data_IF_933837596114
#
_entry.id   IF_933837596114
#
_cell.length_a   1.000
_cell.length_b   1.000
_cell.length_c   1.000
_cell.angle_alpha   90.00
_cell.angle_beta   90.00
_cell.angle_gamma   90.00
#
_symmetry.space_group_name_H-M   'P 1'
#
loop_
_entity.id
_entity.type
_entity.pdbx_description
1 polymer ?
#
# COMPACT_ATOMS: atom_id res chain seq x y z
N UNK A 1 -15.08 -6.16 -16.17
CA UNK A 1 -13.81 -6.29 -16.68
C UNK A 1 -13.10 -4.86 -16.65
N UNK A 2 -13.41 -4.07 -17.14
CA UNK A 2 -12.87 -3.01 -17.47
C UNK A 2 -12.20 -1.99 -15.79
N UNK A 3 -13.10 -1.91 -15.29
CA UNK A 3 -12.82 -1.53 -14.15
C UNK A 3 -11.81 -2.03 -13.41
N UNK A 4 -11.75 -3.34 -13.40
CA UNK A 4 -11.07 -4.34 -12.82
C UNK A 4 -9.49 -3.91 -13.32
N UNK A 5 -9.23 -4.50 -14.77
CA UNK A 5 -8.27 -3.47 -15.90
C UNK A 5 -7.74 -2.08 -15.58
N UNK A 6 -8.78 -1.42 -15.42
CA UNK A 6 -7.90 0.19 -14.65
C UNK A 6 -7.42 -0.25 -13.81
N UNK A 7 -8.17 -0.33 -12.83
CA UNK A 7 -7.57 -0.49 -10.88
C UNK A 7 -5.83 -1.28 -10.92
N UNK A 8 -6.12 -2.28 -11.22
CA UNK A 8 -4.62 -3.04 -12.08
C UNK A 8 -3.75 -2.27 -12.81
N UNK A 9 -4.10 -1.71 -13.82
CA UNK A 9 -3.04 -0.85 -14.66
C UNK A 9 -2.74 0.52 -13.67
N UNK A 10 -3.31 1.23 -12.91
CA UNK A 10 -3.15 2.21 -10.75
C UNK A 10 -2.62 1.63 -10.28
N UNK A 11 -1.96 0.11 -10.00
CA UNK A 11 -1.30 -0.47 -9.24
C UNK A 11 -2.42 -0.77 -7.93
N UNK A 12 -3.61 -0.35 -8.08
CA UNK A 12 -5.16 -0.69 -6.79
C UNK A 12 -5.65 -1.62 -6.99
N UNK A 13 -4.05 -2.93 -6.58
CA UNK A 13 -4.41 -4.62 -6.24
C UNK A 13 -6.37 -4.81 -5.46
N UNK A 14 -6.63 -4.18 -4.57
CA UNK A 14 -6.93 -4.56 -3.69
C UNK A 14 -8.91 -4.43 -4.42
N UNK A 15 -8.77 -3.05 -4.77
CA UNK A 15 -9.88 -2.57 -6.17
C UNK A 15 -10.32 -3.49 -6.97
N UNK A 16 -8.75 -3.86 -7.83
CA UNK A 16 -8.76 -4.67 -8.87
C UNK A 16 -9.89 -6.16 -8.02
N UNK A 17 -9.00 -6.86 -7.16
CA UNK A 17 -9.62 -8.02 -6.95
C UNK A 17 -11.00 -7.90 -6.64
N UNK A 18 -11.62 -6.80 -6.15
CA UNK A 18 -12.90 -6.24 -5.54
C UNK A 18 -13.73 -6.79 -6.49
N UNK A 19 -13.43 -6.05 -7.97
CA UNK A 19 -13.95 -6.31 -8.84
C UNK A 19 -14.32 -7.78 -9.48
N UNK A 20 -13.30 -8.13 -9.49
CA UNK A 20 -13.04 -9.75 -9.91
C UNK A 20 -14.17 -10.69 -9.17
N UNK A 21 -14.28 -10.50 -7.97
CA UNK A 21 -15.01 -10.87 -7.16
C UNK A 21 -16.15 -10.89 -7.04
N UNK A 22 -16.55 -9.00 -7.64
CA UNK A 22 -18.15 -9.24 -7.63
C UNK A 22 -18.43 -9.86 -9.41
N UNK A 23 -17.36 -9.71 -10.39
CA UNK A 23 -17.74 -10.43 -11.56
C UNK A 23 -17.91 -11.75 -11.64
N UNK A 24 -17.35 -12.63 -10.63
CA UNK A 24 -16.87 -14.20 -10.25
C UNK A 24 -18.12 -14.31 -9.16
N UNK A 25 -18.86 -13.36 -8.89
CA UNK A 25 -20.40 -13.94 -8.00
C UNK A 25 -21.38 -13.94 -8.93
N UNK A 26 -21.41 -13.24 -9.79
CA UNK A 26 -22.56 -13.18 -11.07
C UNK A 26 -22.14 -14.36 -12.04
N UNK A 27 -21.07 -14.08 -12.33
CA UNK A 27 -20.52 -15.06 -13.22
C UNK A 27 -19.25 -16.35 -12.86
N UNK A 28 -19.54 -17.76 -11.79
CA UNK A 28 -18.43 -17.89 -11.61
C UNK A 28 -17.67 -18.41 -12.83
N UNK A 29 -17.99 -18.97 -14.09
CA UNK A 29 -17.44 -19.37 -15.57
C UNK A 29 -16.69 -17.89 -16.07
N UNK A 30 -16.30 -16.91 -15.88
CA UNK A 30 -16.03 -16.11 -16.28
C UNK A 30 -14.34 -16.03 -16.52
N UNK A 31 -13.89 -16.89 -17.50
CA UNK A 31 -12.44 -17.30 -17.82
C UNK A 31 -11.79 -15.53 -17.22
N UNK A 32 -12.11 -14.54 -18.01
CA UNK A 32 -11.57 -13.18 -17.68
C UNK A 32 -11.22 -13.04 -16.56
N UNK A 33 -12.48 -13.67 -15.65
CA UNK A 33 -12.28 -13.12 -14.26
C UNK A 33 -11.31 -13.81 -13.33
N UNK A 34 -11.38 -14.75 -13.85
CA UNK A 34 -10.51 -15.80 -12.70
C UNK A 34 -9.00 -15.95 -13.25
N UNK A 35 -8.79 -15.19 -14.86
CA UNK A 35 -7.33 -15.02 -15.37
C UNK A 35 -6.91 -13.84 -14.30
N UNK A 36 -7.61 -12.93 -14.59
CA UNK A 36 -7.37 -11.59 -13.93
C UNK A 36 -7.04 -11.31 -12.46
N UNK A 37 -7.62 -12.25 -11.74
CA UNK A 37 -7.92 -12.66 -10.38
C UNK A 37 -6.27 -13.16 -9.69
N UNK A 38 -6.24 -14.28 -10.70
CA UNK A 38 -5.15 -15.29 -10.56
C UNK A 38 -3.77 -14.57 -10.74
N UNK A 39 -3.86 -13.54 -11.65
CA UNK A 39 -2.76 -12.67 -12.10
C UNK A 39 -2.09 -11.95 -10.89
N UNK A 40 -3.25 -10.74 -9.88
CA UNK A 40 -2.80 -10.10 -9.00
C UNK A 40 -3.12 -10.78 -7.87
N UNK A 41 -3.32 -11.71 -7.40
CA UNK A 41 -2.75 -12.93 -6.45
C UNK A 41 -1.49 -12.92 -6.82
N UNK A 42 -0.89 -13.49 -7.86
CA UNK A 42 0.63 -14.06 -7.94
C UNK A 42 1.44 -12.76 -7.85
N UNK A 43 1.04 -11.58 -8.51
CA UNK A 43 1.87 -10.25 -7.94
C UNK A 43 2.10 -9.92 -6.75
N UNK A 44 1.27 -10.49 -5.62
CA UNK A 44 0.82 -10.10 -4.19
C UNK A 44 1.67 -11.60 -3.79
N UNK A 45 2.25 -12.73 -4.40
CA UNK A 45 2.76 -13.47 -3.88
C UNK A 45 1.46 -14.21 -2.57
N UNK A 46 0.08 -14.14 -2.95
CA UNK A 46 -0.99 -15.00 -2.52
C UNK A 46 -1.06 -16.26 -3.31
N UNK A 47 0.43 -16.86 -3.24
CA UNK A 47 0.02 -18.39 -3.68
C UNK A 47 -0.97 -19.12 -3.78
N UNK A 48 -1.51 -19.70 -3.00
CA UNK A 48 -2.73 -20.41 -2.34
C UNK A 48 -3.87 -20.53 -3.00
N UNK A 49 -4.41 -18.74 -3.28
CA UNK A 49 -5.47 -18.42 -3.43
C UNK A 49 -5.52 -18.32 -5.00
N UNK A 50 -4.45 -17.39 -5.67
CA UNK A 50 -3.95 -17.95 -7.03
C UNK A 50 -3.96 -19.43 -7.30
N UNK A 51 -3.18 -20.19 -6.79
CA UNK A 51 -3.40 -21.53 -7.64
C UNK A 51 -5.02 -22.41 -7.81
N UNK A 52 -5.85 -21.72 -6.48
CA UNK A 52 -7.60 -21.99 -6.41
C UNK A 52 -8.18 -21.42 -7.63
N UNK A 53 -7.48 -20.34 -8.03
CA UNK A 53 -8.10 -19.37 -9.40
C UNK A 53 -7.68 -20.60 -10.46
N UNK A 54 -6.52 -21.03 -10.73
CA UNK A 54 -6.01 -21.54 -11.69
C UNK A 54 -6.40 -22.93 -11.85
N UNK A 55 -6.70 -23.52 -11.04
CA UNK A 55 -7.24 -24.89 -10.85
C UNK A 55 -8.91 -24.93 -11.63
N UNK A 56 -9.32 -23.30 -11.04
CA UNK A 56 -10.73 -23.70 -11.25
C UNK A 56 -11.03 -23.10 -12.61
N UNK A 57 -9.97 -22.37 -13.32
CA UNK A 57 -9.81 -22.21 -14.72
C UNK A 57 -9.41 -23.41 -15.91
N UNK A 58 -8.72 -24.44 -15.04
CA UNK A 58 -8.35 -26.20 -15.51
C UNK A 58 -9.82 -26.40 -16.16
N UNK A 59 -10.33 -26.80 -14.63
CA UNK A 59 -11.86 -27.40 -14.86
C UNK A 59 -12.55 -26.74 -15.90
N UNK A 60 -12.45 -25.65 -15.90
CA UNK A 60 -13.65 -24.63 -17.42
C UNK A 60 -13.21 -25.01 -18.19
N UNK A 61 -11.67 -24.91 -18.71
CA UNK A 61 -11.51 -25.60 -19.92
C UNK A 61 -10.76 -26.93 -20.73
N UNK A 62 -10.84 -27.90 -19.37
CA UNK A 62 -11.51 -29.21 -19.31
C UNK A 62 -13.02 -29.46 -19.42
N UNK A 63 -13.65 -28.71 -19.23
CA UNK A 63 -15.51 -28.83 -19.32
C UNK A 63 -15.78 -28.44 -20.66
N UNK A 64 -14.87 -27.29 -21.45
CA UNK A 64 -15.36 -26.69 -22.64
C UNK A 64 -14.44 -27.84 -24.01
N UNK A 65 -13.48 -28.24 -23.29
CA UNK A 65 -13.06 -29.18 -24.23
C UNK A 65 -14.20 -30.52 -24.57
N UNK A 66 -14.56 -30.99 -23.20
CA UNK A 66 -15.76 -32.20 -23.27
C UNK A 66 -16.53 -31.46 -24.23
N UNK A 67 -17.28 -30.74 -23.98
CA UNK A 67 -18.96 -30.00 -23.97
C UNK A 67 -19.09 -29.48 -25.58
N UNK A 68 -17.71 -29.15 -26.06
CA UNK A 68 -17.28 -28.44 -27.32
C UNK A 68 -18.00 -27.18 -27.30
N UNK A 69 -18.79 -26.25 -26.15
CA UNK A 69 -19.14 -25.10 -26.24
C UNK A 69 -18.50 -24.32 -24.96
N UNK A 70 -18.86 -22.89 -25.37
CA UNK A 70 -18.06 -21.80 -23.90
C UNK A 70 -19.26 -21.51 -23.68
N UNK A 71 -18.61 -21.25 -22.23
CA UNK A 71 -19.79 -21.43 -21.21
C UNK A 71 -20.77 -20.08 -21.33
N UNK A 72 -21.54 -19.87 -20.85
CA UNK A 72 -22.89 -18.89 -20.67
C UNK A 72 -23.28 -18.63 -22.53
N UNK A 73 -24.56 -18.02 -22.57
CA UNK A 73 -25.43 -17.41 -23.72
C UNK A 73 -24.90 -17.44 -24.77
N UNK A 74 -24.89 -17.38 -25.97
CA UNK A 74 -24.28 -17.64 -27.28
C UNK A 74 -23.87 -16.22 -27.97
N UNK A 75 -24.47 -15.35 -27.37
CA UNK A 75 -24.05 -13.47 -27.68
C UNK A 75 -22.89 -12.97 -26.87
N UNK A 76 -22.43 -14.20 -25.94
CA UNK A 76 -21.93 -13.85 -24.61
C UNK A 76 -20.21 -13.44 -25.92
N UNK A 77 -19.66 -12.59 -25.79
CA UNK A 77 -18.50 -12.34 -26.06
C UNK A 77 -16.98 -12.95 -25.19
N UNK A 78 -16.67 -14.08 -25.30
CA UNK A 78 -15.26 -14.43 -25.01
C UNK A 78 -14.26 -14.20 -25.02
N UNK A 79 -13.35 -13.78 -24.66
CA UNK A 79 -11.87 -13.54 -24.68
C UNK A 79 -11.23 -14.36 -25.42
N UNK A 80 -11.34 -15.85 -25.28
CA UNK A 80 -10.89 -16.43 -25.34
C UNK A 80 -11.72 -17.28 -27.08
N UNK A 81 -10.56 -18.01 -27.83
CA UNK A 81 -11.74 -18.86 -28.89
C UNK A 81 -10.95 -19.91 -28.80
N UNK A 82 -11.98 -21.08 -28.65
CA UNK A 82 -11.87 -22.72 -28.80
C UNK A 82 -10.75 -22.90 -29.12
N UNK A 83 -10.11 -22.77 -30.47
CA UNK A 83 -8.97 -22.89 -30.94
C UNK A 83 -7.28 -22.56 -30.07
N UNK A 84 -7.35 -21.79 -29.10
CA UNK A 84 -6.80 -21.57 -28.25
C UNK A 84 -6.19 -22.38 -27.07
N UNK A 85 -7.54 -22.92 -26.69
CA UNK A 85 -7.48 -23.50 -25.28
C UNK A 85 -6.78 -24.93 -25.15
N UNK A 86 -6.56 -25.54 -25.71
CA UNK A 86 -5.64 -26.99 -25.76
C UNK A 86 -4.62 -26.32 -25.20
N UNK A 87 -3.73 -25.03 -25.91
CA UNK A 87 -2.35 -24.43 -25.52
C UNK A 87 -2.94 -23.90 -24.35
N UNK A 88 -3.29 -23.44 -24.31
CA UNK A 88 -3.50 -22.09 -22.94
C UNK A 88 -3.76 -23.51 -21.63
N UNK A 89 -4.33 -24.33 -22.09
CA UNK A 89 -4.71 -25.82 -20.84
C UNK A 89 -3.09 -26.19 -20.76
N UNK A 90 -2.10 -26.80 -21.68
CA UNK A 90 -1.08 -27.19 -21.29
C UNK A 90 0.06 -25.94 -20.46
N UNK A 91 0.00 -24.58 -21.10
CA UNK A 91 0.50 -23.74 -20.23
C UNK A 91 0.17 -23.02 -19.14
N UNK A 92 -1.56 -23.33 -18.49
CA UNK A 92 -1.59 -23.63 -17.25
C UNK A 92 -1.23 -24.94 -16.32
N UNK A 93 -1.49 -26.18 -16.91
CA UNK A 93 -1.05 -26.76 -16.38
C UNK A 93 0.35 -26.90 -15.89
N UNK A 94 1.36 -26.40 -16.57
CA UNK A 94 2.88 -26.35 -16.44
C UNK A 94 3.13 -25.57 -15.23
N UNK A 95 2.11 -23.92 -15.12
CA UNK A 95 2.39 -22.70 -14.75
C UNK A 95 1.56 -23.29 -13.07
N UNK A 96 0.55 -24.32 -13.24
CA UNK A 96 -0.08 -25.10 -11.80
C UNK A 96 1.09 -25.27 -11.29
N UNK A 97 1.81 -26.24 -11.66
CA UNK A 97 3.06 -27.32 -11.27
C UNK A 97 3.93 -26.32 -10.92
N UNK A 98 4.58 -25.61 -11.47
CA UNK A 98 5.48 -24.64 -11.30
C UNK A 98 5.24 -23.55 -9.85
N UNK A 99 3.62 -23.45 -9.50
CA UNK A 99 3.25 -22.87 -8.31
C UNK A 99 3.25 -23.43 -6.92
N UNK A 100 2.91 -25.16 -7.42
CA UNK A 100 2.86 -26.41 -6.59
C UNK A 100 4.05 -26.22 -5.57
N UNK A 101 4.97 -26.18 -6.85
CA UNK A 101 6.78 -26.78 -6.24
C UNK A 101 7.20 -25.42 -5.50
N UNK A 102 6.86 -24.18 -5.48
CA UNK A 102 6.88 -22.87 -5.00
C UNK A 102 6.00 -22.74 -3.39
N UNK A 103 5.15 -23.45 -3.85
CA UNK A 103 4.11 -23.69 -2.36
C UNK A 103 4.96 -24.43 -1.22
N UNK A 104 5.35 -25.85 -1.96
CA UNK A 104 6.02 -26.64 -1.23
C UNK A 104 7.33 -26.55 -0.63
N UNK A 105 7.78 -25.46 -1.26
CA UNK A 105 9.44 -25.07 -0.88
C UNK A 105 9.38 -24.28 -0.06
N UNK A 106 7.97 -23.85 0.53
CA UNK A 106 7.33 -22.59 2.07
C UNK A 106 6.97 -21.45 1.83
N UNK A 107 6.75 -20.79 0.14
CA UNK A 107 6.68 -19.46 0.06
C UNK A 107 5.43 -18.69 0.58
N UNK A 108 4.56 -19.84 1.09
CA UNK A 108 2.99 -19.69 1.19
C UNK A 108 3.05 -18.59 1.79
N UNK A 109 4.43 -18.14 3.33
CA UNK A 109 3.68 -17.26 3.81
C UNK A 109 4.45 -15.55 3.83
N UNK A 110 4.84 -15.55 2.27
CA UNK A 110 5.48 -14.17 1.43
C UNK A 110 4.68 -13.43 1.13
N UNK A 111 3.78 -13.07 1.67
CA UNK A 111 2.89 -12.15 0.85
C UNK A 111 3.41 -11.00 0.59
N UNK A 112 3.29 -10.50 -0.44
CA UNK A 112 3.37 -8.69 -0.23
C UNK A 112 2.50 -8.03 -0.14
N UNK A 113 2.48 -7.83 1.32
CA UNK A 113 1.15 -6.77 1.78
C UNK A 113 1.14 -5.07 1.06
N UNK A 114 2.45 -4.82 0.85
CA UNK A 114 2.79 -3.19 1.03
C UNK A 114 1.92 -3.16 -0.65
N UNK A 115 2.19 -4.28 -1.86
CA UNK A 115 1.55 -4.06 -2.87
C UNK A 115 0.07 -4.26 -2.89
N UNK A 116 -0.57 -4.94 -1.89
CA UNK A 116 -1.74 -5.25 -1.80
C UNK A 116 -2.39 -3.72 -1.00
N UNK A 117 -1.95 -3.56 -0.66
CA UNK A 117 -2.35 -2.17 0.33
C UNK A 117 -2.45 -0.88 -0.58
N UNK A 118 -1.49 -1.07 -1.50
CA UNK A 118 -1.04 0.00 -2.46
C UNK A 118 0.41 1.10 -1.32
N UNK A 119 0.92 0.77 -0.72
CA UNK A 119 2.23 1.60 -0.14
C UNK A 119 4.10 1.07 -0.86
N UNK A 120 4.71 2.09 -0.67
CA UNK A 120 5.96 1.78 -0.45
C UNK A 120 6.45 1.15 1.01
N UNK A 121 7.55 0.45 0.70
CA UNK A 121 8.14 -0.10 1.97
C UNK A 121 8.98 0.96 2.78
N UNK A 122 9.09 1.26 4.18
CA UNK A 122 9.22 1.95 4.98
C UNK A 122 7.95 3.32 4.94
N UNK A 123 6.97 2.83 5.11
CA UNK A 123 6.30 3.68 4.97
C UNK A 123 5.77 3.96 6.21
N UNK A 124 5.06 5.73 6.60
CA UNK A 124 4.57 5.72 8.04
C UNK A 124 3.74 4.94 8.40
N UNK A 125 3.79 5.00 10.12
CA UNK A 125 2.76 4.51 10.52
C UNK A 125 1.36 5.20 10.31
N UNK A 126 1.63 6.67 10.20
CA UNK A 126 0.17 6.97 9.97
C UNK A 126 -0.65 6.84 8.22
N UNK A 127 0.55 6.71 7.46
CA UNK A 127 0.29 6.19 6.10
C UNK A 127 -0.64 4.83 5.78
N UNK A 128 -0.04 4.15 6.44
CA UNK A 128 -0.68 2.52 6.74
C UNK A 128 -1.90 3.08 7.45
N UNK A 129 -2.18 3.64 8.84
CA UNK A 129 -3.19 3.94 9.28
C UNK A 129 -4.51 4.35 8.38
N UNK A 130 -4.30 5.42 7.58
CA UNK A 130 -5.04 5.91 6.78
C UNK A 130 -5.61 4.88 5.15
N UNK A 131 -4.55 3.92 4.78
CA UNK A 131 -4.46 3.70 3.61
C UNK A 131 -5.72 2.29 4.38
N UNK A 132 -5.31 1.29 5.39
CA UNK A 132 -6.06 0.68 5.95
C UNK A 132 -7.54 1.37 6.54
N UNK A 133 -7.72 2.02 6.91
CA UNK A 133 -8.94 2.55 7.50
C UNK A 133 -9.74 2.72 5.78
N UNK A 134 -8.97 3.18 4.73
CA UNK A 134 -9.87 3.39 3.65
C UNK A 134 -10.06 2.60 2.74
N UNK A 135 -9.54 1.31 2.61
CA UNK A 135 -9.93 -0.05 2.44
C UNK A 135 -10.75 -0.89 3.04
N UNK A 136 -10.98 -0.77 4.37
CA UNK A 136 -11.72 -1.36 5.18
C UNK A 136 -12.97 -0.73 4.83
N UNK A 137 -13.30 0.68 4.65
CA UNK A 137 -14.55 0.79 5.08
C UNK A 137 -15.34 1.04 2.91
N UNK A 138 -14.15 0.24 2.56
CA UNK A 138 -13.95 -0.02 0.99
C UNK A 138 -14.81 -1.28 0.71
N UNK A 139 -14.07 -2.24 1.62
CA UNK A 139 -14.14 -3.66 1.27
C UNK A 139 -14.78 -4.58 2.42
N UNK A 140 -15.77 -3.81 3.21
CA UNK A 140 -16.47 -4.31 4.16
C UNK A 140 -17.49 -5.60 3.25
N UNK A 141 -17.58 -6.78 4.55
CA UNK A 141 -18.38 -8.13 3.29
C UNK A 141 -19.60 -7.42 3.54
N UNK A 142 -20.17 -6.39 4.06
CA UNK A 142 -21.54 -6.35 4.28
C UNK A 142 -22.31 -5.36 3.06
N UNK A 143 -20.98 -4.44 2.56
CA UNK A 143 -21.44 -3.67 1.61
C UNK A 143 -21.18 -4.34 -0.01
N UNK A 144 -20.51 -5.66 0.09
CA UNK A 144 -20.18 -6.63 -1.16
C UNK A 144 -21.63 -7.19 -2.00
N UNK A 145 -22.69 -7.02 -1.11
CA UNK A 145 -23.92 -7.07 -1.90
C UNK A 145 -24.68 -5.90 -2.36
N UNK A 146 -24.21 -4.79 -2.15
CA UNK A 146 -25.39 -3.73 -2.69
C UNK A 146 -24.97 -3.03 -4.39
N UNK A 147 -24.49 -4.10 -5.04
CA UNK A 147 -24.26 -3.87 -6.29
C UNK A 147 -25.36 -4.87 -7.23
N UNK A 148 -25.58 -6.28 -6.13
CA UNK A 148 -26.54 -6.97 -6.98
C UNK A 148 -28.35 -6.16 -6.92
N UNK A 149 -28.37 -5.72 -5.54
CA UNK A 149 -29.29 -5.18 -6.15
C UNK A 149 -30.06 -4.17 -7.26
N UNK A 150 -28.97 -3.81 -7.96
CA UNK A 150 -29.26 -2.92 -9.42
C UNK A 150 -29.11 -4.10 -10.40
N UNK A 151 -28.55 -5.62 -10.40
CA UNK A 151 -28.67 -6.12 -11.53
C UNK A 151 -29.73 -7.41 -11.33
N UNK A 152 -30.87 -6.96 -12.38
CA UNK A 152 -31.84 -7.51 -12.68
C UNK A 152 -31.26 -9.18 -13.62
N UNK A 153 -31.13 -10.26 -12.99
CA UNK A 153 -30.61 -11.60 -13.30
C UNK A 153 -32.41 -12.15 -13.75
N UNK A 154 -31.71 -12.24 -15.14
CA UNK A 154 -32.87 -13.53 -16.05
C UNK A 154 -32.78 -15.16 -15.79
N UNK A 155 -31.46 -15.54 -15.33
CA UNK A 155 -31.48 -16.58 -14.46
C UNK A 155 -32.76 -16.96 -13.30
N UNK A 156 -33.47 -17.89 -13.25
CA UNK A 156 -33.87 -18.31 -11.89
C UNK A 156 -32.29 -19.20 -11.21
N UNK A 157 -31.20 -18.26 -11.01
CA UNK A 157 -30.10 -18.23 -10.08
C UNK A 157 -30.62 -17.84 -8.45
N UNK A 158 -30.51 -18.65 -7.61
CA UNK A 158 -30.91 -18.08 -6.19
C UNK A 158 -30.19 -16.70 -5.91
N UNK A 159 -31.09 -15.19 -5.81
CA UNK A 159 -30.24 -14.91 -5.36
C UNK A 159 -29.47 -14.32 -4.31
N UNK A 160 -29.73 -15.51 -3.53
CA UNK A 160 -28.78 -15.20 -2.07
C UNK A 160 -27.88 -16.33 -2.35
N UNK A 161 -27.70 -17.32 -3.51
CA UNK A 161 -26.23 -17.68 -3.94
C UNK A 161 -25.69 -16.82 -4.39
N UNK A 162 -25.61 -15.68 -5.06
CA UNK A 162 -25.08 -14.92 -5.44
C UNK A 162 -24.57 -13.91 -4.32
N UNK A 163 -25.57 -13.60 -3.26
CA UNK A 163 -25.10 -12.71 -2.22
C UNK A 163 -24.07 -13.62 -1.27
N UNK A 164 -24.15 -14.61 -1.05
CA UNK A 164 -23.30 -15.34 -0.58
C UNK A 164 -21.60 -15.48 -1.13
N UNK A 165 -21.56 -16.10 -2.49
CA UNK A 165 -20.99 -15.85 -2.91
C UNK A 165 -20.17 -14.58 -2.98
N UNK A 166 -20.84 -13.56 -3.08
CA UNK A 166 -20.33 -12.02 -2.99
C UNK A 166 -19.43 -12.07 -1.29
N UNK A 167 -20.68 -11.99 -0.49
CA UNK A 167 -20.45 -11.66 0.99
C UNK A 167 -18.43 -12.78 1.19
N UNK A 168 -18.64 -14.06 1.17
CA UNK A 168 -17.92 -14.67 1.12
C UNK A 168 -16.73 -14.39 0.90
N UNK A 169 -16.33 -14.18 -0.12
CA UNK A 169 -15.09 -13.60 -1.70
C UNK A 169 -14.85 -12.38 -0.97
N UNK A 170 -15.66 -11.00 -0.58
CA UNK A 170 -15.88 -9.96 0.17
C UNK A 170 -14.63 -10.29 1.59
N UNK A 171 -15.12 -11.03 2.33
CA UNK A 171 -15.06 -11.59 3.46
C UNK A 171 -13.34 -11.62 3.19
N UNK A 172 -12.73 -12.56 2.55
CA UNK A 172 -11.96 -13.39 2.29
C UNK A 172 -10.54 -12.47 2.05
N UNK A 173 -11.09 -11.00 0.81
CA UNK A 173 -9.90 -9.88 0.45
C UNK A 173 -10.13 -8.85 1.89
N UNK A 174 -11.22 -9.19 2.51
CA UNK A 174 -11.31 -7.68 4.17
C UNK A 174 -10.34 -8.52 4.92
N UNK A 175 -10.28 -9.97 5.16
CA UNK A 175 -8.96 -11.00 6.23
C UNK A 175 -8.26 -10.22 5.76
N UNK A 176 -7.66 -10.29 4.25
CA UNK A 176 -6.50 -10.72 3.90
C UNK A 176 -5.78 -9.11 3.90
N UNK A 177 -6.50 -7.76 3.91
CA UNK A 177 -6.07 -6.58 4.43
C UNK A 177 -6.03 -6.49 5.97
N UNK A 178 -7.04 -6.96 6.47
CA UNK A 178 -6.41 -7.02 8.05
C UNK A 178 -5.42 -7.88 8.63
N UNK A 179 -5.09 -9.21 7.56
CA UNK A 179 -3.39 -9.65 8.08
C UNK A 179 -2.68 -9.11 7.47
N UNK A 180 -2.82 -8.48 6.48
CA UNK A 180 -1.66 -7.56 6.28
C UNK A 180 -1.14 -6.23 6.64
N UNK A 181 -2.15 -5.48 7.24
CA UNK A 181 -2.34 -4.06 8.18
C UNK A 181 -1.33 -4.96 9.82
N UNK A 182 -2.02 -6.16 9.71
CA UNK A 182 -0.96 -6.25 11.02
C UNK A 182 0.26 -6.77 11.00
N UNK A 183 1.02 -7.29 9.42
CA UNK A 183 2.15 -7.67 9.43
C UNK A 183 2.92 -6.31 9.36
N UNK A 184 2.45 -5.95 8.40
CA UNK A 184 3.18 -4.39 7.79
C UNK A 184 3.53 -3.68 9.33
N UNK A 185 2.30 -3.36 10.08
CA UNK A 185 2.35 -2.70 11.44
C UNK A 185 3.38 -3.41 12.34
N UNK A 186 3.14 -4.86 12.68
CA UNK A 186 4.80 -5.15 13.12
C UNK A 186 6.34 -4.99 12.43
N UNK A 187 5.94 -4.56 11.29
CA UNK A 187 7.50 -4.53 10.59
C UNK A 187 7.89 -3.01 10.35
N UNK A 188 6.91 -1.99 10.75
CA UNK A 188 7.22 -0.97 10.66
C UNK A 188 7.47 -0.53 12.31
N UNK A 189 7.37 -1.16 13.46
CA UNK A 189 7.54 -0.79 14.98
C UNK A 189 9.16 -1.50 14.85
N UNK A 190 9.40 -2.76 14.58
CA UNK A 190 10.57 -3.39 14.22
C UNK A 190 11.60 -2.15 13.38
N UNK A 191 11.36 -2.08 12.57
CA UNK A 191 12.37 -0.80 11.97
C UNK A 191 12.48 0.43 12.85
N UNK A 192 11.12 0.77 13.43
CA UNK A 192 11.27 2.09 14.47
C UNK A 192 12.14 1.91 15.57
N UNK A 193 12.26 0.69 16.54
CA UNK A 193 12.93 0.10 17.53
C UNK A 193 14.65 -0.13 17.10
N UNK A 194 14.70 -0.73 15.49
CA UNK A 194 15.96 -1.00 14.95
C UNK A 194 16.87 0.39 15.08
N UNK A 195 16.06 1.45 14.43
CA UNK A 195 16.45 2.64 14.25
C UNK A 195 16.90 3.25 15.71
N UNK A 196 15.79 3.59 16.34
CA UNK A 196 15.95 3.72 18.00
C UNK A 196 17.43 3.31 18.33
N UNK A 197 17.59 2.26 18.03
CA UNK A 197 18.82 1.43 18.99
C UNK A 197 20.06 1.89 18.21
N UNK A 198 19.68 1.85 16.91
CA UNK A 198 21.33 2.17 16.14
C UNK A 198 21.40 3.69 16.94
N UNK A 199 20.30 5.00 16.95
CA UNK A 199 20.59 6.16 17.01
C UNK A 199 21.29 6.23 18.44
N UNK A 200 20.68 5.32 19.61
CA UNK A 200 21.45 4.81 21.03
C UNK A 200 23.03 4.75 20.83
N UNK A 201 23.47 3.44 20.35
CA UNK A 201 24.64 3.22 19.99
C UNK A 201 25.66 4.39 19.39
N UNK A 202 25.20 4.78 18.44
CA UNK A 202 25.78 6.27 17.54
C UNK A 202 26.20 7.12 18.69
N UNK A 203 25.06 7.52 19.48
CA UNK A 203 25.28 8.33 20.48
C UNK A 203 26.12 8.23 21.50
N UNK A 204 26.14 6.41 22.10
CA UNK A 204 26.87 6.32 22.97
C UNK A 204 28.37 6.53 22.41
N UNK A 205 28.92 5.62 21.16
CA UNK A 205 30.05 5.86 20.65
C UNK A 205 30.72 7.38 20.50
N UNK A 206 29.77 8.12 20.01
CA UNK A 206 30.02 10.14 19.90
C UNK A 206 30.59 10.34 21.06
N UNK A 207 29.94 10.12 22.37
CA UNK A 207 30.28 10.10 23.60
C UNK A 207 31.70 9.78 23.69
N UNK A 208 31.95 8.75 23.67
CA UNK A 208 33.22 8.02 24.10
C UNK A 208 33.90 8.63 23.59
N UNK A 209 34.13 9.18 21.87
CA UNK A 209 35.12 9.68 21.49
C UNK A 209 35.20 11.26 21.70
N UNK A 210 34.17 11.68 22.37
CA UNK A 210 33.99 13.15 22.85
C UNK A 210 34.90 13.18 24.46
N UNK A 211 34.63 12.35 24.90
CA UNK A 211 35.44 11.67 26.28
C UNK A 211 36.97 11.50 25.81
N UNK A 212 37.30 11.09 24.94
CA UNK A 212 39.10 10.55 24.83
C UNK A 212 38.96 11.95 23.93
N UNK A 213 38.71 12.59 23.33
CA UNK A 213 39.24 13.76 23.08
C UNK A 213 39.11 14.84 24.09
N UNK A 214 38.43 15.18 25.40
CA UNK A 214 38.99 15.99 26.49
C UNK A 214 39.84 14.98 26.98
N UNK A 215 39.60 14.13 27.47
CA UNK A 215 41.27 13.54 28.14
C UNK A 215 42.54 13.99 27.06
N UNK A 216 42.68 13.96 25.93
CA UNK A 216 43.85 14.08 24.95
C UNK A 216 44.06 15.63 25.32
N UNK A 217 43.44 16.41 25.16
CA UNK A 217 42.94 18.29 24.72
C UNK A 217 43.76 18.28 27.04
N UNK A 218 43.66 17.67 27.76
CA UNK A 218 43.65 17.63 29.69
C UNK A 218 45.23 16.98 29.45
N UNK A 219 45.98 16.14 28.78
CA UNK A 219 47.14 15.74 29.02
C UNK A 219 48.34 16.55 28.15
N UNK A 220 47.90 17.23 27.34
CA UNK A 220 49.11 18.59 26.75
C UNK A 220 48.63 20.10 26.86
N UNK A 221 48.23 20.54 28.83
CA UNK A 221 48.20 21.61 29.08
C UNK A 221 49.25 21.62 30.38
N UNK A 222 50.29 20.79 30.20
CA UNK A 222 51.17 20.81 31.57
C UNK A 222 52.13 21.09 31.36
N UNK A 223 52.58 22.73 31.00
CA UNK A 223 53.77 23.55 31.19
C UNK A 223 53.28 24.71 30.67
N UNK A 224 53.09 25.54 31.71
CA UNK A 224 53.61 27.16 31.60
C UNK A 224 52.92 28.01 32.68
N UNK A 225 53.66 28.54 34.00
CA UNK A 225 53.20 29.24 34.79
C UNK A 225 53.54 30.68 34.66
N UNK A 226 52.70 31.63 35.25
CA UNK A 226 52.59 32.85 34.87
C UNK A 226 53.15 34.39 35.05
N UNK A 227 52.76 35.15 34.09
CA UNK A 227 53.76 36.73 34.31
C UNK A 227 52.04 37.81 34.28
N UNK A 228 52.32 38.39 34.87
CA UNK A 228 51.49 39.48 35.92
C UNK A 228 51.90 40.80 34.50
N UNK A 229 50.92 42.02 34.34
CA UNK A 229 50.91 43.06 33.39
C UNK A 229 49.45 43.64 33.43
N UNK A 230 49.09 44.79 34.16
CA UNK A 230 48.04 45.75 33.87
C UNK A 230 47.97 46.17 32.77
N UNK A 231 46.93 46.49 32.19
CA UNK A 231 46.09 48.02 32.48
C UNK A 231 44.78 47.72 31.44
N UNK A 232 43.82 49.02 32.03
CA UNK A 232 42.22 49.56 32.07
C UNK A 232 41.87 49.17 30.18
N UNK A 233 40.63 49.17 30.09
CA UNK A 233 39.47 50.28 29.40
C UNK A 233 38.23 49.65 29.20
N UNK A 234 37.76 50.32 29.95
CA UNK A 234 36.12 50.55 29.98
C UNK A 234 36.06 50.38 28.23
N UNK A 235 34.33 49.90 27.81
CA UNK A 235 32.93 49.83 27.47
C UNK A 235 31.83 48.94 27.47
N UNK A 236 30.94 49.17 27.58
CA UNK A 236 29.67 49.03 27.76
C UNK A 236 29.00 47.78 26.51
N UNK A 237 27.91 47.59 26.61
CA UNK A 237 26.65 47.14 26.02
C UNK A 237 26.40 45.72 25.54
N UNK A 238 25.53 44.94 25.22
CA UNK A 238 24.17 45.46 25.42
C UNK A 238 23.58 43.77 25.51
N UNK A 239 22.18 43.72 27.09
CA UNK A 239 21.49 42.67 27.08
C UNK A 239 20.68 42.77 25.58
N UNK A 240 20.80 41.72 25.08
CA UNK A 240 19.33 41.17 24.07
C UNK A 240 18.99 39.94 24.31
N UNK A 241 17.68 39.56 25.11
CA UNK A 241 17.13 38.82 25.21
C UNK A 241 16.82 38.01 23.69
N UNK A 242 16.69 36.56 23.94
CA UNK A 242 16.26 35.72 22.43
C UNK A 242 14.65 35.90 23.19
N UNK A 243 13.94 36.16 21.94
CA UNK A 243 12.69 35.94 21.51
C UNK A 243 12.98 34.78 20.51
N UNK A 244 12.91 33.51 20.99
CA UNK A 244 12.76 32.70 19.59
C UNK A 244 11.20 32.61 19.05
N UNK A 245 10.62 33.48 18.00
CA UNK A 245 9.89 33.09 17.14
C UNK A 245 10.09 32.10 16.15
N UNK A 246 9.68 30.88 16.30
CA UNK A 246 10.14 29.96 15.49
C UNK A 246 9.09 29.91 14.08
N UNK A 247 10.12 31.02 13.35
CA UNK A 247 9.30 30.86 11.40
C UNK A 247 9.48 29.27 11.21
N UNK A 248 8.58 29.17 11.33
CA UNK A 248 8.21 27.62 10.39
C UNK A 248 8.20 27.61 8.97
N UNK A 249 9.03 26.77 7.93
CA UNK A 249 8.83 26.58 6.82
C UNK A 249 7.45 26.28 6.16
N UNK A 250 6.46 26.59 6.86
CA UNK A 250 4.92 26.34 6.20
C UNK A 250 4.51 27.56 5.90
N UNK A 251 5.17 28.90 6.38
CA UNK A 251 4.91 29.96 5.39
C UNK A 251 5.33 30.54 4.71
N UNK A 252 6.30 30.00 3.89
CA UNK A 252 7.31 30.32 2.62
C UNK A 252 6.42 29.42 1.68
N UNK A 253 5.81 28.34 1.93
CA UNK A 253 5.10 27.69 0.46
C UNK A 253 4.03 27.97 0.48
N UNK A 254 3.51 28.81 0.83
CA UNK A 254 1.63 29.45 0.88
C UNK A 254 2.23 30.19 -0.27
N UNK A 255 3.16 31.50 0.08
CA UNK A 255 3.40 32.39 -0.72
C UNK A 255 3.88 31.84 -1.98
N UNK A 256 4.65 30.92 -1.99
CA UNK A 256 4.99 30.60 -3.23
C UNK A 256 3.75 29.76 -4.23
N UNK A 257 2.76 28.93 -3.80
CA UNK A 257 1.38 28.45 -3.89
C UNK A 257 0.84 29.54 -4.86
N UNK A 258 0.52 30.70 -3.73
CA UNK A 258 -0.23 32.27 -4.39
C UNK A 258 0.11 32.95 -5.58
N UNK A 259 1.51 32.97 -6.28
CA UNK A 259 2.24 33.33 -7.06
C UNK A 259 2.16 32.79 -8.19
N UNK A 260 2.36 31.12 -7.66
CA UNK A 260 1.55 30.32 -8.93
C UNK A 260 -0.02 30.42 -9.53
N UNK A 261 -0.46 30.57 -9.23
CA UNK A 261 -2.17 30.57 -8.93
C UNK A 261 -2.50 32.22 -9.95
N UNK A 262 -1.90 32.94 -10.38
CA UNK A 262 -1.71 34.78 -10.60
C UNK A 262 -1.44 34.19 -12.00
N UNK A 263 -0.90 33.42 -12.40
CA UNK A 263 0.18 33.34 -13.91
C UNK A 263 -1.16 33.07 -15.01
N UNK A 264 -2.23 32.52 -14.73
CA UNK A 264 -3.49 31.55 -15.16
C UNK A 264 -4.63 32.61 -15.61
N UNK A 265 -4.84 33.42 -15.63
CA UNK A 265 -5.93 34.32 -16.67
C UNK A 265 -6.97 34.95 -15.13
N UNK A 266 -7.02 35.17 -14.32
CA UNK A 266 -7.44 35.53 -13.18
C UNK A 266 -7.07 36.58 -12.04
N UNK A 267 -7.00 37.50 -12.73
CA UNK A 267 -6.33 39.09 -11.98
C UNK A 267 -7.35 39.30 -10.86
N UNK A 268 -7.20 38.67 -9.36
CA UNK A 268 -7.91 39.25 -8.59
C UNK A 268 -7.25 38.17 -7.61
N UNK A 269 -6.55 39.56 -6.28
CA UNK A 269 -6.24 38.79 -5.19
C UNK A 269 -7.57 38.30 -4.39
N UNK A 270 -7.28 37.05 -4.05
CA UNK A 270 -8.25 36.95 -2.59
C UNK A 270 -8.13 37.39 -1.51
N UNK A 271 -8.37 38.25 -0.37
CA UNK A 271 -8.29 38.72 1.02
C UNK A 271 -8.48 37.62 1.74
N UNK A 272 -7.59 36.73 2.12
CA UNK A 272 -8.01 35.44 3.22
C UNK A 272 -7.41 36.88 4.55
N UNK A 273 -8.97 36.70 5.23
CA UNK A 273 -8.64 37.57 6.10
C UNK A 273 -8.49 36.40 7.66
N UNK A 274 -7.23 36.58 8.30
CA UNK A 274 -6.85 35.95 9.30
C UNK A 274 -7.77 36.07 11.03
N UNK A 275 -8.76 36.06 10.98
CA UNK A 275 -9.38 35.62 12.07
C UNK A 275 -9.50 34.16 12.73
N UNK A 276 -9.24 34.34 14.34
CA UNK A 276 -9.04 33.59 15.19
C UNK A 276 -8.17 32.37 15.15
N UNK A 277 -7.30 32.85 15.97
CA UNK A 277 -6.43 31.60 16.75
C UNK A 277 -6.40 32.68 18.17
N UNK A 278 -6.88 32.70 19.21
CA UNK A 278 -6.40 32.73 21.02
C UNK A 278 -7.70 32.30 21.25
N UNK A 279 -6.92 30.99 21.90
CA UNK A 279 -7.35 29.85 22.92
C UNK A 279 -6.35 28.92 23.00
#
# INVERSE_FOLDING_TARGET
MHRASAYKASGRIAESISDCNKTLALDPTSIQALETRAELLETIRCLPDCLHDLEHLKLLYNSIMRDRKLPGPPWKRHNVRYREIPGKLCALTAKIQRLKQRVASGETGNVDYYALIGLKRGCSRSELERAHLLLCLRHKPDKATGFIDRCELADERDLDSVKDRAKMSALLLYRLLQKGYSSVMSAIMDEEAAEKQRKKAAAATAALQAAIQVQQTQCCNSKLEPETGFNDRVNSGENKAATNAFQGVFCRDLAAVGSLLSQVGFNRPIPVKYEALSC
#
